data_IF_774985488268
#
_entry.id   IF_774985488268
#
_cell.length_a   1.000
_cell.length_b   1.000
_cell.length_c   1.000
_cell.angle_alpha   90.00
_cell.angle_beta   90.00
_cell.angle_gamma   90.00
#
_symmetry.space_group_name_H-M   'P 1'
#
loop_
_entity.id
_entity.type
_entity.pdbx_description
1 polymer ?
#
# COMPACT_ATOMS: atom_id res chain seq x y z
N UNK A 1 19.47 5.48 -10.00
CA UNK A 1 18.06 6.31 -10.78
C UNK A 1 17.59 7.03 -10.00
N UNK A 2 17.98 8.45 -10.54
CA UNK A 2 16.74 9.39 -10.20
C UNK A 2 15.35 9.17 -10.64
N UNK A 3 14.04 9.58 -9.85
CA UNK A 3 13.08 9.50 -10.77
C UNK A 3 12.43 10.77 -10.75
N UNK A 4 12.22 10.64 -12.70
CA UNK A 4 11.83 12.00 -13.07
C UNK A 4 10.93 12.90 -12.94
N UNK A 5 10.18 13.12 -11.30
CA UNK A 5 9.39 13.77 -10.44
C UNK A 5 9.17 15.26 -11.20
N UNK A 6 7.91 15.30 -11.91
CA UNK A 6 7.01 16.92 -11.89
C UNK A 6 6.35 17.49 -11.49
N UNK A 7 6.00 18.55 -11.39
CA UNK A 7 4.75 19.07 -11.18
C UNK A 7 4.30 19.54 -9.87
N UNK A 8 2.81 19.93 -9.89
CA UNK A 8 2.11 19.83 -8.40
C UNK A 8 2.17 18.93 -7.43
N UNK A 9 2.53 18.70 -6.36
CA UNK A 9 2.77 17.15 -6.17
C UNK A 9 0.60 17.48 -5.36
N UNK A 10 0.17 16.10 -5.30
CA UNK A 10 -1.08 15.87 -4.71
C UNK A 10 -0.94 15.20 -3.61
N UNK A 11 -0.48 14.04 -4.10
CA UNK A 11 -0.76 12.69 -2.69
C UNK A 11 0.41 12.43 -2.35
N UNK A 12 0.78 11.44 -0.97
CA UNK A 12 1.64 10.80 -0.71
C UNK A 12 0.76 9.05 -0.18
N UNK A 13 1.17 8.36 -0.45
CA UNK A 13 0.76 7.51 0.19
C UNK A 13 2.21 6.88 0.63
N UNK A 14 2.13 6.32 2.32
CA UNK A 14 3.03 5.74 2.74
C UNK A 14 2.25 4.86 3.77
N UNK A 15 3.44 3.38 3.33
CA UNK A 15 2.92 2.06 4.06
C UNK A 15 4.34 1.46 5.08
N UNK A 16 3.79 1.42 6.08
CA UNK A 16 5.24 0.70 6.84
C UNK A 16 5.26 -0.63 7.40
N UNK A 17 6.06 -1.88 7.26
CA UNK A 17 5.70 -2.98 8.35
C UNK A 17 7.42 -2.71 8.94
N UNK A 18 6.97 -3.27 10.06
CA UNK A 18 7.73 -4.10 11.01
C UNK A 18 7.47 -5.76 11.50
N UNK A 19 9.12 -6.26 11.86
CA UNK A 19 9.14 -7.51 12.58
C UNK A 19 9.78 -7.37 14.05
N UNK A 20 9.13 -7.55 14.97
CA UNK A 20 9.72 -7.24 15.93
C UNK A 20 9.87 -8.20 16.67
N UNK A 21 10.72 -8.97 17.28
CA UNK A 21 11.46 -10.20 17.86
C UNK A 21 10.83 -9.71 19.57
N UNK A 22 9.47 -11.00 20.20
CA UNK A 22 8.86 -10.76 21.52
C UNK A 22 9.21 -11.47 22.10
N UNK A 23 9.34 -11.52 23.66
CA UNK A 23 8.84 -12.85 24.39
C UNK A 23 8.22 -13.63 24.28
N UNK A 24 8.44 -15.18 24.49
CA UNK A 24 7.51 -16.69 24.28
C UNK A 24 7.87 -17.11 22.88
N UNK A 25 9.14 -16.34 22.38
CA UNK A 25 8.95 -17.19 20.94
C UNK A 25 7.98 -16.80 20.15
N UNK A 26 7.85 -15.57 19.99
CA UNK A 26 6.98 -14.92 19.14
C UNK A 26 7.04 -13.28 18.54
N UNK A 27 6.47 -13.47 17.40
CA UNK A 27 7.18 -12.22 16.27
C UNK A 27 5.71 -11.08 15.94
N UNK A 28 5.96 -10.09 16.93
CA UNK A 28 5.03 -8.95 16.49
C UNK A 28 5.03 -8.24 15.14
N UNK A 29 4.13 -8.19 14.44
CA UNK A 29 4.11 -7.14 13.28
C UNK A 29 3.31 -5.70 13.57
N UNK A 30 3.76 -4.98 12.82
CA UNK A 30 3.12 -3.92 13.06
C UNK A 30 3.40 -3.21 11.55
N UNK A 31 2.23 -3.22 11.06
CA UNK A 31 1.77 -2.76 9.70
C UNK A 31 1.14 -0.57 9.72
N UNK A 32 1.49 -0.01 9.09
CA UNK A 32 1.08 1.71 9.23
C UNK A 32 0.69 1.81 7.68
N UNK A 33 -0.24 2.34 7.79
CA UNK A 33 -0.78 3.27 6.30
C UNK A 33 -1.17 5.04 6.27
N UNK A 34 -0.56 5.33 5.78
CA UNK A 34 -0.69 7.02 5.45
C UNK A 34 -1.44 7.44 4.43
N UNK A 35 -2.20 8.18 4.54
CA UNK A 35 -2.81 8.65 3.26
C UNK A 35 -2.97 10.65 3.33
N UNK A 36 -1.84 10.97 2.89
CA UNK A 36 -1.98 12.29 2.54
C UNK A 36 -1.67 13.47 1.59
N UNK A 37 -2.92 13.95 1.82
CA UNK A 37 -3.53 14.73 0.08
C UNK A 37 -2.83 16.24 0.77
N UNK A 38 -1.94 16.54 -0.08
CA UNK A 38 -1.28 17.57 -0.63
C UNK A 38 -1.93 18.60 -1.12
N UNK A 39 -3.10 18.70 -1.61
CA UNK A 39 -3.94 19.79 -2.36
C UNK A 39 -5.19 19.43 -2.84
N UNK A 40 -6.12 20.20 -3.05
CA UNK A 40 -7.65 20.12 -3.82
C UNK A 40 -8.87 19.35 -2.87
N UNK A 41 -9.68 19.77 -3.00
CA UNK A 41 -10.65 19.55 -2.39
C UNK A 41 -11.52 18.46 -2.89
N UNK A 42 -11.89 17.23 -2.09
CA UNK A 42 -12.36 15.99 -2.18
C UNK A 42 -13.99 15.93 -1.49
N UNK A 43 -14.77 16.31 -2.64
CA UNK A 43 -16.34 15.94 -2.50
C UNK A 43 -16.38 14.22 -1.90
N UNK A 44 -17.05 14.01 -0.83
CA UNK A 44 -17.11 12.69 -0.37
C UNK A 44 -18.65 12.65 0.33
N UNK A 45 -19.83 12.15 -1.02
CA UNK A 45 -20.81 12.11 -0.73
C UNK A 45 -21.40 12.98 0.08
N UNK A 46 -21.52 13.26 1.47
CA UNK A 46 -22.33 14.66 2.51
C UNK A 46 -21.14 15.02 2.77
N UNK A 47 -19.70 15.20 2.83
CA UNK A 47 -18.63 16.22 3.28
C UNK A 47 -18.10 16.82 2.23
N UNK A 48 -16.75 17.63 2.82
CA UNK A 48 -15.87 18.17 1.56
C UNK A 48 -14.79 18.14 3.02
N UNK A 49 -14.14 16.98 2.02
CA UNK A 49 -12.62 16.97 2.93
C UNK A 49 -11.33 17.96 2.23
N UNK A 50 -10.56 18.49 3.13
CA UNK A 50 -9.33 19.08 2.55
C UNK A 50 -8.15 18.56 2.82
N UNK A 51 -7.78 19.29 1.97
CA UNK A 51 -5.79 18.67 2.20
C UNK A 51 -5.66 18.04 3.95
N UNK A 52 -4.59 16.95 3.77
CA UNK A 52 -4.29 16.35 5.42
C UNK A 52 -3.78 15.15 5.09
N UNK A 53 -4.01 14.52 6.38
CA UNK A 53 -3.88 12.95 6.40
C UNK A 53 -5.07 13.11 6.36
N UNK A 54 -5.38 11.99 5.71
CA UNK A 54 -6.65 11.90 5.05
C UNK A 54 -7.54 10.24 5.66
N UNK A 55 -6.43 9.52 5.88
CA UNK A 55 -6.55 7.91 5.91
C UNK A 55 -4.75 7.78 7.41
N UNK A 56 -5.22 7.46 8.11
CA UNK A 56 -4.25 6.17 9.16
C UNK A 56 -4.67 5.47 9.64
N UNK A 57 -4.22 3.98 9.41
CA UNK A 57 -4.85 3.10 9.61
C UNK A 57 -3.50 2.46 10.57
N UNK A 58 -3.53 1.68 11.45
CA UNK A 58 -2.94 0.74 12.28
C UNK A 58 -3.20 -0.97 12.45
N UNK A 59 -2.00 -1.88 12.01
CA UNK A 59 -2.18 -3.06 12.26
C UNK A 59 -1.05 -3.69 13.59
N UNK A 60 -1.83 -4.55 14.35
CA UNK A 60 -0.35 -4.99 15.13
C UNK A 60 -0.98 -6.28 15.24
N UNK A 61 -0.06 -7.51 15.02
CA UNK A 61 -0.38 -8.77 14.48
C UNK A 61 0.91 -9.35 15.60
N UNK A 62 0.52 -10.43 17.07
CA UNK A 62 1.28 -11.06 17.33
C UNK A 62 1.30 -12.85 16.27
N UNK A 63 2.61 -13.13 16.03
CA UNK A 63 2.63 -14.48 15.55
C UNK A 63 3.22 -15.36 16.05
N UNK A 64 2.89 -17.22 16.11
CA UNK A 64 3.86 -17.73 16.61
C UNK A 64 4.94 -18.24 16.03
N UNK A 65 6.10 -17.95 16.53
CA UNK A 65 7.67 -18.00 15.88
C UNK A 65 7.75 -19.16 15.20
N UNK A 66 7.07 -20.50 16.13
CA UNK A 66 7.39 -21.92 15.00
C UNK A 66 6.33 -22.15 13.88
N UNK A 67 4.84 -21.42 14.28
CA UNK A 67 4.00 -22.13 13.28
C UNK A 67 3.38 -21.17 12.29
N UNK A 68 3.87 -20.23 12.52
CA UNK A 68 3.43 -18.57 11.80
C UNK A 68 2.11 -18.51 12.09
N UNK A 69 0.85 -18.69 13.18
CA UNK A 69 -0.30 -19.09 13.18
C UNK A 69 -0.36 -17.66 14.15
N UNK A 70 -1.72 -16.77 13.38
CA UNK A 70 -1.98 -15.63 14.32
C UNK A 70 -2.67 -15.65 15.42
N UNK A 71 -1.85 -15.29 17.08
CA UNK A 71 -2.42 -15.00 17.89
C UNK A 71 -3.36 -14.09 18.22
N UNK A 72 -2.86 -13.17 18.08
CA UNK A 72 -3.64 -11.82 18.39
C UNK A 72 -4.04 -10.82 17.22
N UNK A 73 -4.56 -9.93 17.01
CA UNK A 73 -5.17 -9.14 15.44
C UNK A 73 -5.54 -7.51 16.93
N UNK A 74 -5.00 -7.00 16.34
CA UNK A 74 -5.30 -5.47 16.81
C UNK A 74 -4.98 -4.62 15.11
N UNK A 75 -5.98 -3.58 15.65
CA UNK A 75 -6.38 -2.71 14.29
C UNK A 75 -6.42 -1.04 15.05
N UNK A 76 -6.28 0.05 14.33
CA UNK A 76 -7.07 1.38 14.78
C UNK A 76 -6.92 1.91 13.65
N UNK A 77 -8.13 3.05 13.51
CA UNK A 77 -8.19 3.88 11.70
C UNK A 77 -8.19 4.99 12.69
N UNK A 78 -7.12 5.94 12.89
CA UNK A 78 -6.92 7.52 13.65
C UNK A 78 -7.58 8.42 12.77
N UNK A 79 -7.70 8.35 11.63
CA UNK A 79 -8.28 9.24 10.41
C UNK A 79 -8.88 8.35 9.54
N UNK A 80 -10.35 8.73 9.20
CA UNK A 80 -11.11 7.87 8.57
C UNK A 80 -12.04 8.99 7.24
N UNK A 81 -12.50 8.23 6.19
CA UNK A 81 -13.04 9.07 5.59
C UNK A 81 -14.52 9.26 5.48
N UNK A 82 -15.01 8.21 6.27
CA UNK A 82 -16.18 8.51 7.22
C UNK A 82 -16.37 8.34 8.69
N UNK A 83 -16.88 9.71 9.21
CA UNK A 83 -17.21 9.33 10.78
C UNK A 83 -18.53 9.06 10.38
N UNK A 84 -19.46 8.37 11.55
CA UNK A 84 -20.64 8.07 12.00
C UNK A 84 -21.10 9.35 12.33
N UNK A 85 -22.12 9.52 11.14
CA UNK A 85 -22.92 10.91 11.15
C UNK A 85 -24.29 10.70 11.50
N UNK A 86 -25.45 11.49 11.28
CA UNK A 86 -26.44 11.63 10.42
C UNK A 86 -26.79 11.46 9.05
N UNK A 87 -25.85 12.08 8.50
CA UNK A 87 -25.83 11.83 6.89
C UNK A 87 -25.32 10.14 6.58
N UNK A 88 -24.43 9.17 7.13
CA UNK A 88 -24.26 8.30 6.87
C UNK A 88 -24.67 7.14 7.82
N UNK A 89 -26.17 7.84 8.30
CA UNK A 89 -27.12 6.84 9.19
C UNK A 89 -26.72 6.32 10.79
N UNK A 90 -25.48 7.06 11.00
CA UNK A 90 -24.46 6.44 12.09
C UNK A 90 -23.91 5.39 11.61
N UNK A 91 -23.17 5.17 10.65
CA UNK A 91 -22.03 4.02 10.02
C UNK A 91 -20.87 4.69 10.16
N UNK A 92 -19.94 3.95 10.17
CA UNK A 92 -18.52 4.38 9.90
C UNK A 92 -17.35 3.34 8.84
N UNK A 93 -16.35 4.03 8.23
CA UNK A 93 -14.93 3.16 8.20
C UNK A 93 -14.60 2.18 9.14
N UNK A 94 -15.01 2.43 10.15
CA UNK A 94 -14.61 1.72 11.65
C UNK A 94 -15.43 0.63 11.95
N UNK A 95 -16.39 0.52 11.82
CA UNK A 95 -17.51 -0.62 12.13
C UNK A 95 -17.14 -1.68 11.52
N UNK A 96 -16.38 -2.30 10.60
CA UNK A 96 -15.77 -3.72 9.86
C UNK A 96 -15.02 -3.87 11.05
N UNK A 97 -14.14 -3.40 11.57
CA UNK A 97 -13.01 -3.38 11.88
C UNK A 97 -13.29 -5.26 12.75
N UNK A 98 -14.56 -5.43 13.86
CA UNK A 98 -14.73 -6.92 14.49
C UNK A 98 -14.02 -8.02 13.40
N UNK A 99 -14.51 -7.71 11.75
CA UNK A 99 -14.23 -8.43 11.21
C UNK A 99 -12.88 -9.40 10.97
N UNK A 100 -11.82 -8.77 11.69
CA UNK A 100 -10.74 -8.80 11.76
C UNK A 100 -10.16 -10.16 12.66
N UNK A 101 -11.22 -10.32 13.45
CA UNK A 101 -11.16 -11.39 14.48
C UNK A 101 -11.19 -13.02 13.67
N UNK A 102 -11.89 -13.19 12.84
CA UNK A 102 -12.16 -14.72 12.17
C UNK A 102 -10.14 -14.32 11.39
N UNK A 103 -9.24 -13.54 11.49
CA UNK A 103 -8.03 -14.41 11.35
C UNK A 103 -7.49 -14.94 12.69
N UNK A 104 -7.59 -14.83 13.80
CA UNK A 104 -7.33 -15.56 14.64
C UNK A 104 -7.22 -17.04 14.62
N UNK A 105 -6.08 -17.78 14.62
CA UNK A 105 -5.78 -18.94 14.50
C UNK A 105 -5.37 -19.23 12.85
N UNK A 106 -5.48 -18.15 11.89
CA UNK A 106 -5.33 -18.33 10.18
C UNK A 106 -3.88 -18.26 10.62
N UNK A 107 -2.96 -19.27 9.92
CA UNK A 107 -1.64 -19.34 9.65
C UNK A 107 -0.94 -18.19 7.91
N UNK A 108 -0.07 -17.49 8.59
CA UNK A 108 0.35 -16.61 7.68
C UNK A 108 1.24 -17.62 6.04
N UNK A 109 0.31 -17.89 5.58
CA UNK A 109 0.81 -18.83 4.12
C UNK A 109 0.30 -18.25 3.15
N UNK A 110 0.62 -19.04 2.21
CA UNK A 110 0.34 -18.92 0.10
C UNK A 110 -1.33 -18.41 0.44
N UNK A 111 -1.93 -18.99 1.39
CA UNK A 111 -3.66 -18.96 1.47
C UNK A 111 -4.02 -18.06 2.05
N UNK A 112 -3.41 -17.13 2.80
CA UNK A 112 -3.40 -16.35 3.93
C UNK A 112 -4.59 -15.15 2.81
N UNK A 113 -3.75 -14.50 1.59
CA UNK A 113 -4.33 -13.53 1.27
C UNK A 113 -5.49 -13.95 0.98
N UNK A 114 -6.21 -15.06 0.29
CA UNK A 114 -7.42 -15.97 0.16
C UNK A 114 -8.63 -15.46 1.28
N UNK A 115 -7.89 -16.26 2.46
CA UNK A 115 -8.44 -15.98 3.60
C UNK A 115 -8.63 -14.30 4.12
N UNK A 116 -8.06 -13.44 4.29
CA UNK A 116 -8.08 -12.22 4.18
C UNK A 116 -9.29 -11.59 3.15
N UNK A 117 -9.47 -11.89 2.26
CA UNK A 117 -10.57 -11.19 0.81
C UNK A 117 -11.83 -11.48 1.23
N UNK A 118 -11.40 -13.34 1.93
CA UNK A 118 -13.15 -13.73 1.98
C UNK A 118 -13.63 -13.25 3.38
N UNK A 119 -12.82 -12.37 4.31
CA UNK A 119 -13.29 -12.47 5.24
C UNK A 119 -13.09 -10.20 5.40
N UNK A 120 -12.22 -10.15 4.91
CA UNK A 120 -12.51 -8.44 4.96
C UNK A 120 -12.83 -7.98 3.43
N UNK A 121 -12.45 -8.61 2.62
CA UNK A 121 -12.66 -7.99 1.19
C UNK A 121 -14.17 -7.29 0.74
N UNK A 122 -13.84 -6.21 -0.54
CA UNK A 122 -14.86 -5.31 -0.68
C UNK A 122 -15.97 -4.92 0.24
N UNK A 123 -17.19 -5.26 0.33
CA UNK A 123 -17.90 -4.72 1.22
C UNK A 123 -18.22 -5.40 2.71
N UNK A 124 -17.21 -5.90 2.92
CA UNK A 124 -17.14 -6.29 4.40
C UNK A 124 -15.80 -5.78 4.94
N UNK A 125 -15.02 -4.62 4.54
CA UNK A 125 -14.02 -4.38 5.09
C UNK A 125 -13.77 -2.72 4.71
N UNK A 126 -12.48 -1.79 5.18
CA UNK A 126 -11.94 -1.13 4.98
C UNK A 126 -11.07 -1.32 3.80
N UNK A 127 -11.02 -0.57 2.81
CA UNK A 127 -10.57 -1.18 1.19
C UNK A 127 -8.72 -0.64 1.40
N UNK A 128 -8.87 0.55 2.46
CA UNK A 128 -7.30 0.74 3.29
C UNK A 128 -6.38 -0.10 3.96
N UNK A 129 -7.38 -0.76 5.33
CA UNK A 129 -6.74 -1.44 5.63
C UNK A 129 -6.61 -3.07 5.59
N UNK A 130 -7.58 -3.18 4.42
CA UNK A 130 -6.94 -4.45 3.65
C UNK A 130 -6.11 -4.48 2.78
N UNK A 131 -5.47 -3.12 1.97
CA UNK A 131 -4.46 -3.09 1.39
C UNK A 131 -3.00 -2.87 2.06
N UNK A 132 -2.90 -1.95 3.24
CA UNK A 132 -2.20 -2.65 4.55
C UNK A 132 -2.21 -3.95 4.71
N UNK A 133 -3.01 -4.82 5.17
CA UNK A 133 -3.39 -6.41 5.27
C UNK A 133 -2.41 -7.31 4.19
N UNK A 134 -2.88 -6.84 2.41
CA UNK A 134 -2.25 -7.33 1.73
C UNK A 134 -0.72 -7.60 1.37
N UNK A 135 -0.38 -6.17 2.09
CA UNK A 135 1.04 -5.48 1.44
C UNK A 135 2.05 -6.41 3.14
N UNK A 136 1.40 -6.63 3.96
CA UNK A 136 2.07 -6.88 5.21
C UNK A 136 2.00 -8.69 4.68
N UNK A 137 0.46 -9.48 4.12
CA UNK A 137 0.70 -10.70 3.83
C UNK A 137 1.87 -11.03 2.75
N UNK A 138 2.66 -9.89 2.10
CA UNK A 138 3.21 -10.03 1.23
C UNK A 138 4.83 -10.16 1.30
N UNK A 139 5.21 -9.19 2.72
CA UNK A 139 6.30 -9.11 2.70
C UNK A 139 6.43 -10.03 4.02
N UNK A 140 5.88 -10.11 5.22
CA UNK A 140 5.86 -10.97 6.05
C UNK A 140 6.85 -12.52 6.05
N UNK A 141 5.78 -13.02 5.46
CA UNK A 141 6.56 -14.76 4.90
C UNK A 141 7.46 -14.61 4.46
N UNK A 142 8.35 -13.40 3.46
CA UNK A 142 9.89 -14.00 3.23
C UNK A 142 10.87 -12.95 4.36
N UNK A 143 10.23 -12.35 5.40
CA UNK A 143 10.76 -11.93 6.74
C UNK A 143 11.04 -12.77 7.76
N UNK A 144 9.94 -13.38 7.97
CA UNK A 144 9.98 -15.03 8.67
C UNK A 144 11.10 -16.06 8.25
N UNK A 145 10.68 -16.39 6.69
CA UNK A 145 12.09 -16.72 6.63
C UNK A 145 13.36 -16.67 6.73
N UNK A 146 13.99 -15.29 6.12
CA UNK A 146 14.97 -14.72 6.45
C UNK A 146 15.35 -15.03 8.05
N UNK A 147 14.18 -15.04 8.94
CA UNK A 147 14.71 -14.84 10.33
C UNK A 147 14.86 -16.69 10.99
N UNK A 148 14.76 -17.38 10.04
CA UNK A 148 15.07 -19.17 10.21
C UNK A 148 16.36 -19.33 11.05
N UNK A 149 17.26 -18.14 10.77
CA UNK A 149 18.14 -18.67 10.96
C UNK A 149 19.03 -17.62 11.88
N UNK A 150 18.00 -16.88 12.56
CA UNK A 150 18.45 -15.97 13.39
C UNK A 150 17.91 -15.61 14.76
N UNK A 151 16.33 -16.39 14.55
CA UNK A 151 15.54 -15.97 15.36
C UNK A 151 16.01 -16.28 17.00
N UNK A 152 16.46 -17.73 17.43
CA UNK A 152 17.24 -17.86 18.62
C UNK A 152 18.00 -17.16 18.87
N UNK A 153 18.93 -16.04 18.11
CA UNK A 153 19.63 -15.05 19.20
C UNK A 153 19.17 -13.93 18.95
N UNK A 154 17.97 -13.40 18.82
CA UNK A 154 17.16 -12.36 18.83
C UNK A 154 17.25 -12.25 20.68
N UNK A 155 17.38 -10.64 20.82
CA UNK A 155 17.12 -9.87 21.95
C UNK A 155 15.77 -9.82 21.94
N UNK A 156 14.93 -9.45 23.30
CA UNK A 156 13.48 -9.02 23.31
C UNK A 156 13.46 -7.87 23.00
N UNK A 157 12.65 -7.31 21.84
CA UNK A 157 11.67 -6.21 21.23
C UNK A 157 12.52 -6.14 20.24
N UNK A 158 13.79 -6.92 19.33
CA UNK A 158 14.61 -6.48 19.02
C UNK A 158 14.10 -6.19 17.52
N UNK A 159 14.25 -5.38 16.40
CA UNK A 159 13.76 -5.09 15.09
C UNK A 159 14.60 -6.33 14.51
N UNK A 160 13.68 -7.36 13.39
CA UNK A 160 14.54 -7.89 12.62
C UNK A 160 14.33 -7.77 11.15
N UNK A 161 13.23 -7.17 10.84
CA UNK A 161 12.81 -6.64 9.99
C UNK A 161 12.17 -5.41 9.48
N UNK A 162 12.09 -4.48 8.59
CA UNK A 162 11.62 -3.43 8.28
C UNK A 162 10.96 -3.34 6.60
N UNK A 163 10.14 -2.75 6.38
CA UNK A 163 9.42 -2.60 5.03
C UNK A 163 9.05 -0.92 4.71
N UNK A 164 9.36 -0.55 3.89
CA UNK A 164 8.89 1.04 3.77
C UNK A 164 8.62 0.89 2.12
N UNK A 165 7.09 1.41 1.66
CA UNK A 165 6.63 1.41 0.87
C UNK A 165 5.98 2.82 0.48
N UNK A 166 6.40 4.30 0.08
CA UNK A 166 6.17 5.50 -0.34
C UNK A 166 5.66 5.56 -2.05
N UNK A 167 4.41 6.25 -2.08
CA UNK A 167 3.71 5.98 -3.17
C UNK A 167 3.32 7.97 -3.43
N UNK A 168 4.50 8.48 -4.21
CA UNK A 168 3.93 9.69 -4.32
C UNK A 168 3.86 10.46 -5.71
N UNK A 169 2.28 10.95 -6.19
CA UNK A 169 1.17 11.50 -7.10
C UNK A 169 1.79 12.71 -7.51
N UNK A 170 1.94 13.26 -8.26
CA UNK A 170 2.36 14.70 -9.28
C UNK A 170 1.23 15.03 -10.34
N UNK A 171 0.84 16.16 -10.43
CA UNK A 171 0.36 16.28 -11.66
C UNK A 171 1.14 17.72 -12.47
N UNK A 172 2.09 16.94 -13.28
CA UNK A 172 2.89 18.12 -14.33
C UNK A 172 2.02 19.02 -15.21
N UNK A 173 0.81 18.51 -16.36
CA UNK A 173 0.46 19.18 -16.69
C UNK A 173 -1.51 18.40 -16.21
N UNK A 174 -2.14 19.17 -17.34
CA UNK A 174 -3.38 18.64 -17.54
C UNK A 174 -3.39 17.44 -18.38
N UNK A 175 -4.25 16.45 -17.52
CA UNK A 175 -4.51 15.20 -18.26
C UNK A 175 -3.38 14.06 -17.96
N UNK A 176 -1.71 14.48 -17.34
CA UNK A 176 -0.94 13.61 -16.70
C UNK A 176 -1.02 14.00 -15.66
N UNK A 177 -0.79 12.35 -14.88
CA UNK A 177 -0.28 12.25 -13.63
C UNK A 177 0.73 11.40 -12.94
N UNK A 178 2.02 11.67 -12.25
CA UNK A 178 3.12 11.49 -12.43
C UNK A 178 3.01 9.87 -10.95
N UNK A 179 3.25 8.93 -10.86
CA UNK A 179 3.18 8.57 -9.58
C UNK A 179 4.84 7.71 -9.66
N UNK A 180 5.20 7.98 -8.31
CA UNK A 180 6.70 7.57 -7.65
C UNK A 180 6.78 6.43 -7.10
N UNK A 181 6.90 5.31 -6.98
CA UNK A 181 7.23 3.97 -6.04
C UNK A 181 8.54 3.38 -5.57
N UNK A 182 8.67 3.87 -4.40
CA UNK A 182 10.07 3.28 -3.47
C UNK A 182 9.78 2.69 -2.68
N UNK A 183 10.16 1.34 -2.23
CA UNK A 183 10.06 0.55 -1.50
C UNK A 183 11.63 0.14 -1.09
N UNK A 184 12.28 -0.16 0.14
CA UNK A 184 12.87 -0.79 0.77
C UNK A 184 12.91 -1.67 2.09
N UNK A 185 12.89 -2.85 1.69
CA UNK A 185 12.89 -3.92 2.59
C UNK A 185 14.11 -4.10 3.26
N UNK A 186 14.88 -4.06 4.38
CA UNK A 186 15.77 -3.91 5.39
C UNK A 186 15.63 -5.46 6.42
N UNK A 187 16.81 -5.73 6.54
CA UNK A 187 16.80 -7.38 7.17
C UNK A 187 18.11 -6.93 7.85
N UNK A 188 17.84 -7.24 9.45
CA UNK A 188 18.53 -6.90 10.19
C UNK A 188 19.55 -7.89 10.86
N UNK A 189 20.41 -8.33 10.86
CA UNK A 189 21.40 -9.20 12.06
C UNK A 189 21.25 -9.22 13.32
N UNK A 190 21.28 -10.04 14.29
CA UNK A 190 21.12 -9.83 15.80
C UNK A 190 22.13 -8.90 16.46
N UNK A 191 21.27 -8.30 17.29
CA UNK A 191 22.21 -7.45 17.97
C UNK A 191 23.65 -7.82 18.32
N UNK A 192 23.36 -8.88 19.34
CA UNK A 192 24.93 -9.42 19.53
C UNK A 192 25.90 -10.16 18.47
N UNK A 193 25.72 -9.91 16.84
CA UNK A 193 26.63 -10.50 16.24
C UNK A 193 26.81 -9.03 14.91
N UNK A 194 26.32 -7.78 15.86
CA UNK A 194 27.67 -6.88 14.98
C UNK A 194 28.11 -5.98 15.96
N UNK A 195 28.93 -5.45 15.25
CA UNK A 195 30.16 -4.43 16.13
C UNK A 195 29.84 -3.04 15.91
N UNK A 196 28.19 -2.27 15.44
CA UNK A 196 27.87 -1.16 14.93
C UNK A 196 26.70 -1.41 14.32
N UNK A 197 25.96 -0.36 13.96
CA UNK A 197 24.33 0.03 13.55
C UNK A 197 24.29 -0.15 11.92
N UNK A 198 25.76 0.05 11.10
CA UNK A 198 25.93 -0.60 9.48
C UNK A 198 26.06 -2.06 9.74
N UNK A 199 26.77 -2.59 10.81
CA UNK A 199 27.25 -3.73 10.31
C UNK A 199 25.87 -4.54 10.61
N UNK A 200 24.93 -4.40 11.61
CA UNK A 200 23.60 -4.98 11.68
C UNK A 200 23.22 -5.17 10.54
N UNK A 201 23.26 -3.84 9.26
CA UNK A 201 22.62 -4.38 8.27
C UNK A 201 22.68 -6.11 7.68
N UNK A 202 21.69 -6.85 6.98
CA UNK A 202 22.06 -8.08 6.78
C UNK A 202 21.57 -7.63 5.15
N UNK A 203 21.06 -7.28 5.03
CA UNK A 203 20.16 -7.13 3.49
C UNK A 203 19.14 -5.61 3.33
N UNK A 204 19.83 -5.35 2.63
CA UNK A 204 18.40 -4.14 1.73
C UNK A 204 18.51 -4.86 0.43
N UNK A 205 16.86 -4.69 0.09
CA UNK A 205 16.22 -4.95 -1.25
C UNK A 205 15.68 -3.90 -1.64
N UNK A 206 16.48 -2.35 -2.30
CA UNK A 206 15.01 -1.52 -2.91
C UNK A 206 14.68 -1.65 -4.38
N UNK A 207 13.44 -0.96 -4.42
CA UNK A 207 12.92 -0.48 -5.57
C UNK A 207 12.81 0.87 -6.15
N UNK A 208 12.68 1.09 -6.96
CA UNK A 208 12.15 2.47 -7.74
C UNK A 208 11.69 2.35 -8.92
N UNK A 209 10.67 2.52 -9.10
CA UNK A 209 9.27 2.34 -10.04
C UNK A 209 8.52 4.16 -10.23
N UNK A 210 8.74 4.55 -11.56
CA UNK A 210 7.74 5.48 -11.90
C UNK A 210 7.01 5.46 -13.12
N UNK A 211 6.12 5.77 -12.84
CA UNK A 211 5.16 5.68 -14.48
C UNK A 211 4.50 7.23 -14.27
N UNK A 212 4.18 7.53 -15.66
CA UNK A 212 3.55 8.63 -16.13
C UNK A 212 1.98 7.77 -16.51
N UNK A 213 0.79 8.60 -16.25
CA UNK A 213 -0.90 7.87 -16.60
C UNK A 213 -1.15 9.26 -17.37
N UNK A 214 -1.86 8.40 -17.87
CA UNK A 214 -2.61 9.24 -19.61
C UNK A 214 -4.00 9.33 -18.85
N UNK A 215 -4.72 10.57 -18.18
CA UNK A 215 -5.89 10.06 -17.66
C UNK A 215 -7.37 9.91 -18.72
N UNK A 216 -6.63 10.38 -19.48
CA UNK A 216 -7.77 10.09 -20.55
C UNK A 216 -8.36 7.95 -20.58
N UNK A 217 -6.90 7.61 -21.15
CA UNK A 217 -7.48 6.78 -21.07
C UNK A 217 -6.61 5.55 -20.18
N UNK A 218 -6.02 6.19 -19.51
CA UNK A 218 -5.86 5.73 -17.53
C UNK A 218 -4.75 4.35 -17.89
N UNK A 219 -3.99 4.56 -18.93
CA UNK A 219 -2.50 3.98 -19.28
C UNK A 219 -1.31 4.57 -18.68
N UNK A 220 -0.60 3.41 -18.35
CA UNK A 220 1.11 3.91 -18.44
C UNK A 220 2.03 4.03 -19.30
N UNK A 221 2.02 5.36 -19.72
CA UNK A 221 2.77 5.96 -20.95
C UNK A 221 4.41 6.26 -20.65
N UNK A 222 4.87 6.43 -19.91
CA UNK A 222 6.13 5.92 -19.25
C UNK A 222 6.71 5.63 -18.60
N UNK A 223 7.08 4.00 -18.28
CA UNK A 223 7.85 3.34 -17.13
C UNK A 223 9.21 3.64 -17.08
N UNK A 224 9.97 3.66 -15.79
CA UNK A 224 11.04 3.23 -15.66
C UNK A 224 11.05 2.27 -14.22
N UNK A 225 12.29 1.88 -13.92
CA UNK A 225 12.47 0.46 -12.98
C UNK A 225 13.74 0.37 -12.42
N UNK A 226 14.04 0.67 -11.27
CA UNK A 226 15.61 0.38 -10.96
C UNK A 226 15.31 -0.89 -9.65
N UNK A 227 16.30 -1.73 -9.18
CA UNK A 227 16.21 -2.50 -8.26
C UNK A 227 18.36 -2.17 -7.80
N UNK A 228 17.87 -2.13 -6.63
CA UNK A 228 19.07 -2.21 -5.59
C UNK A 228 19.49 -3.51 -4.87
N UNK A 229 20.22 -4.03 -4.55
CA UNK A 229 20.55 -4.62 -3.38
C UNK A 229 22.12 -4.77 -2.60
N UNK A 230 22.40 -4.31 -1.57
CA UNK A 230 23.02 -4.03 -0.65
C UNK A 230 23.24 -4.88 0.72
N UNK A 231 24.06 -4.62 1.33
CA UNK A 231 24.69 -4.94 2.70
C UNK A 231 25.28 -4.21 3.21
N UNK A 232 26.11 -4.36 4.62
CA UNK A 232 26.34 -3.69 5.54
C UNK A 232 28.24 -3.29 4.39
N UNK A 233 28.93 -4.39 3.50
CA UNK A 233 30.21 -4.25 3.14
C UNK A 233 29.79 -3.66 1.69
N UNK A 234 28.59 -3.33 1.28
CA UNK A 234 28.45 -2.69 0.05
C UNK A 234 27.48 -1.69 -0.31
N UNK A 235 27.43 -0.92 0.66
CA UNK A 235 26.45 0.08 1.05
C UNK A 235 26.19 1.13 -0.02
N UNK A 236 27.28 1.05 -1.09
CA UNK A 236 27.25 2.22 -1.99
C UNK A 236 27.16 1.54 -3.06
N UNK A 237 26.77 0.61 -3.49
CA UNK A 237 25.85 0.02 -4.48
C UNK A 237 25.22 0.83 -5.44
N UNK A 238 25.42 0.38 -6.63
CA UNK A 238 24.47 1.18 -7.50
C UNK A 238 23.00 0.81 -7.87
N UNK A 239 22.40 1.43 -8.16
CA UNK A 239 21.13 1.35 -8.42
C UNK A 239 21.30 0.30 -10.01
N UNK A 240 20.42 -0.71 -10.34
CA UNK A 240 20.31 -1.20 -11.69
C UNK A 240 18.95 -0.94 -12.82
N UNK A 241 18.92 -0.35 -13.45
CA UNK A 241 18.15 0.14 -14.51
C UNK A 241 17.39 -1.30 -14.63
N UNK A 242 16.00 -1.67 -15.00
CA UNK A 242 15.63 -2.67 -15.34
C UNK A 242 13.91 -2.43 -16.48
N UNK A 243 14.82 -1.76 -17.85
CA UNK A 243 14.34 -1.28 -18.80
C UNK A 243 13.18 -2.68 -19.43
N UNK A 244 13.85 -4.10 -18.90
CA UNK A 244 12.75 -5.12 -19.63
C UNK A 244 11.35 -5.01 -18.99
N UNK A 245 11.62 -4.93 -17.67
CA UNK A 245 10.53 -4.27 -16.76
C UNK A 245 9.46 -3.58 -17.24
N UNK A 246 10.23 -2.53 -17.25
CA UNK A 246 9.58 -0.95 -17.89
C UNK A 246 8.56 -1.53 -19.43
N UNK A 247 9.20 -1.90 -20.26
CA UNK A 247 9.00 -2.40 -21.36
C UNK A 247 7.74 -3.35 -21.49
N UNK A 248 7.62 -4.45 -20.54
CA UNK A 248 6.81 -5.08 -20.19
C UNK A 248 5.05 -4.22 -19.96
N UNK A 249 5.58 -3.34 -19.15
CA UNK A 249 4.58 -2.63 -18.39
C UNK A 249 3.89 -1.37 -19.06
N UNK A 250 4.62 -0.89 -20.43
CA UNK A 250 4.10 0.18 -21.04
C UNK A 250 2.53 -0.22 -22.24
N UNK A 251 2.05 1.01 -21.59
CA UNK A 251 -0.10 0.93 -22.10
C UNK A 251 -0.46 0.04 -21.28
N UNK A 252 -0.22 -0.54 -19.91
CA UNK A 252 -0.64 -0.88 -19.15
C UNK A 252 -1.67 -0.09 -18.70
N UNK A 253 -3.00 -0.68 -18.36
CA UNK A 253 -4.28 0.29 -17.63
C UNK A 253 -3.69 0.33 -15.89
N UNK A 254 -4.04 1.35 -15.40
CA UNK A 254 -3.78 1.24 -13.78
C UNK A 254 -5.23 1.22 -13.39
N UNK A 255 -6.05 1.00 -14.15
CA UNK A 255 -7.54 0.66 -13.67
C UNK A 255 -8.63 0.33 -14.89
N UNK A 256 -8.96 -0.75 -14.88
CA UNK A 256 -9.33 -1.82 -14.18
C UNK A 256 -8.66 -2.68 -14.59
N UNK A 257 -7.96 -3.88 -13.81
CA UNK A 257 -7.38 -5.37 -14.32
C UNK A 257 -5.68 -5.05 -13.82
N UNK A 258 -5.03 -4.12 -13.63
CA UNK A 258 -3.73 -3.89 -13.55
C UNK A 258 -2.93 -5.08 -12.51
N UNK A 259 -3.85 -5.64 -11.08
CA UNK A 259 -3.65 -6.54 -10.19
C UNK A 259 -3.66 -8.38 -11.01
N UNK A 260 -4.37 -8.21 -12.01
CA UNK A 260 -3.95 -9.29 -12.78
C UNK A 260 -2.77 -9.23 -13.45
N UNK A 261 -2.40 -8.35 -14.49
CA UNK A 261 -1.21 -7.88 -14.52
C UNK A 261 -0.46 -8.19 -14.57
N UNK A 262 -0.37 -7.02 -13.15
CA UNK A 262 0.95 -7.26 -12.29
C UNK A 262 1.39 -8.99 -11.52
N UNK A 263 0.32 -9.87 -11.52
CA UNK A 263 0.55 -11.07 -11.06
C UNK A 263 1.46 -12.22 -12.23
N UNK A 264 0.43 -11.87 -13.62
CA UNK A 264 1.00 -12.41 -14.84
C UNK A 264 2.50 -12.04 -15.29
N UNK A 265 3.17 -10.34 -14.83
CA UNK A 265 4.03 -9.95 -15.61
C UNK A 265 5.66 -10.56 -14.24
N UNK A 266 5.27 -10.73 -12.68
CA UNK A 266 6.03 -10.69 -11.92
C UNK A 266 5.90 -12.28 -11.95
N UNK A 267 5.01 -13.88 -12.30
CA UNK A 267 4.78 -15.07 -12.44
C UNK A 267 5.95 -15.59 -12.66
N UNK A 268 6.63 -16.47 -11.74
CA UNK A 268 7.64 -17.56 -11.43
C UNK A 268 9.36 -16.59 -11.91
N UNK A 269 9.41 -15.01 -11.28
CA UNK A 269 10.23 -14.10 -11.00
C UNK A 269 10.15 -13.77 -9.84
N UNK A 270 11.12 -14.56 -8.99
CA UNK A 270 11.24 -14.37 -7.54
C UNK A 270 12.51 -12.68 -7.58
N UNK A 271 13.02 -12.38 -8.62
CA UNK A 271 13.54 -11.24 -8.71
C UNK A 271 12.27 -9.75 -9.02
N UNK A 272 11.34 -10.10 -9.45
CA UNK A 272 10.09 -8.80 -9.35
C UNK A 272 9.50 -8.91 -8.25
N UNK A 273 10.04 -9.18 -7.00
CA UNK A 273 8.85 -9.23 -5.83
C UNK A 273 8.26 -8.26 -5.44
N UNK A 274 9.35 -7.19 -5.42
CA UNK A 274 8.90 -6.03 -5.01
C UNK A 274 8.17 -5.22 -6.33
N UNK A 275 8.60 -5.15 -7.14
CA UNK A 275 8.07 -4.99 -8.56
C UNK A 275 6.22 -5.23 -8.48
N UNK A 276 5.98 -6.57 -7.84
CA UNK A 276 4.66 -6.80 -7.73
C UNK A 276 3.66 -6.03 -6.47
N UNK A 277 4.49 -5.91 -5.46
CA UNK A 277 3.92 -4.91 -4.46
C UNK A 277 3.76 -3.39 -4.62
N UNK A 278 4.95 -3.21 -5.58
CA UNK A 278 4.95 -1.39 -5.98
C UNK A 278 3.37 -1.86 -7.17
N UNK A 279 3.49 -2.44 -8.33
CA UNK A 279 2.29 -2.50 -8.70
C UNK A 279 0.99 -3.00 -8.22
N UNK A 280 0.77 -3.66 -7.35
CA UNK A 280 -0.67 -3.85 -6.46
C UNK A 280 -0.81 -2.85 -5.45
N UNK A 281 -0.29 -1.86 -5.68
CA UNK A 281 -0.60 -0.30 -4.94
C UNK A 281 -0.70 0.85 -5.46
N UNK A 282 -0.34 0.38 -6.94
CA UNK A 282 -0.85 1.55 -8.12
C UNK A 282 -1.84 2.19 -8.13
N UNK A 283 -2.67 0.96 -8.33
CA UNK A 283 -4.20 1.33 -8.65
C UNK A 283 -4.80 1.78 -7.42
N UNK A 284 -4.54 1.30 -5.96
CA UNK A 284 -5.73 2.10 -4.77
C UNK A 284 -4.84 3.56 -4.66
N UNK A 285 -3.53 3.34 -4.84
CA UNK A 285 -2.97 5.19 -4.66
C UNK A 285 -3.13 6.08 -5.51
N UNK A 286 -3.36 5.47 -7.01
CA UNK A 286 -4.23 6.40 -7.91
C UNK A 286 -5.05 6.85 -7.75
N UNK A 287 -6.51 6.18 -7.19
CA UNK A 287 -7.42 6.49 -6.96
C UNK A 287 -7.67 7.82 -5.61
N UNK A 288 -6.35 7.42 -4.67
CA UNK A 288 -6.17 8.50 -3.46
C UNK A 288 -5.53 9.85 -4.54
N UNK A 289 -4.73 9.96 -5.40
CA UNK A 289 -3.83 11.08 -6.30
C UNK A 289 -4.89 11.85 -7.18
N UNK A 290 -5.99 10.96 -8.03
CA UNK A 290 -7.07 11.82 -8.64
C UNK A 290 -7.88 12.11 -7.44
N UNK A 291 -8.13 11.58 -6.51
CA UNK A 291 -9.33 12.32 -5.56
C UNK A 291 -8.91 13.81 -5.07
N UNK A 292 -7.00 14.24 -5.28
CA UNK A 292 -6.38 15.70 -5.18
C UNK A 292 -7.00 16.34 -6.09
N UNK A 293 -7.68 15.59 -7.35
CA UNK A 293 -8.12 16.89 -8.80
C UNK A 293 -9.50 16.28 -8.88
N UNK A 294 -10.19 16.05 -7.63
CA UNK A 294 -12.00 16.17 -7.98
C UNK A 294 -12.59 17.50 -8.12
N UNK A 295 -12.13 18.86 -7.14
CA UNK A 295 -12.44 19.66 -7.32
C UNK A 295 -12.15 20.61 -9.02
N UNK A 296 -11.27 20.18 -9.27
CA UNK A 296 -10.80 20.76 -10.79
C UNK A 296 -11.82 20.16 -11.79
N UNK A 297 -11.93 18.77 -11.69
CA UNK A 297 -12.37 18.02 -12.41
C UNK A 297 -14.25 18.43 -12.79
N UNK A 298 -14.93 18.72 -11.19
CA UNK A 298 -16.31 19.17 -10.82
C UNK A 298 -16.14 20.58 -11.46
N UNK A 299 -15.46 21.48 -11.30
CA UNK A 299 -15.18 22.63 -11.94
C UNK A 299 -15.40 22.68 -13.14
N UNK A 300 -14.45 22.48 -13.92
CA UNK A 300 -14.56 22.39 -15.37
C UNK A 300 -15.50 21.71 -16.11
N UNK A 301 -16.23 20.45 -15.38
CA UNK A 301 -17.47 19.77 -15.99
C UNK A 301 -18.70 20.53 -16.06
N UNK A 302 -18.51 21.63 -14.94
CA UNK A 302 -19.72 22.30 -14.45
C UNK A 302 -19.74 23.80 -15.75
N UNK A 303 -18.62 24.11 -16.32
CA UNK A 303 -18.32 25.21 -17.04
C UNK A 303 -18.51 24.72 -18.09
N UNK A 304 -18.73 23.40 -18.79
CA UNK A 304 -18.53 23.19 -20.04
C UNK A 304 -17.55 22.59 -20.80
N UNK A 305 -16.94 22.76 -19.94
CA UNK A 305 -15.06 22.23 -20.18
C UNK A 305 -14.13 20.81 -20.16
N UNK A 306 -15.32 19.88 -19.81
CA UNK A 306 -15.33 18.46 -19.98
C UNK A 306 -13.82 18.04 -20.90
N UNK A 307 -12.78 17.91 -20.49
CA UNK A 307 -12.00 17.20 -21.76
C UNK A 307 -12.49 15.48 -21.11
N UNK A 308 -12.12 14.54 -22.41
CA UNK A 308 -11.83 12.90 -22.14
C UNK A 308 -11.26 13.29 -20.97
N UNK A 309 -11.39 12.16 -20.12
CA UNK A 309 -10.31 11.85 -18.91
C UNK A 309 -10.79 12.99 -17.59
N UNK A 310 -11.52 13.52 -17.46
CA UNK A 310 -11.97 14.55 -16.20
C UNK A 310 -13.17 13.53 -15.51
N UNK A 311 -12.76 12.93 -14.51
CA UNK A 311 -13.57 11.44 -13.77
C UNK A 311 -13.31 11.93 -12.12
N UNK A 312 -14.34 13.25 -11.96
CA UNK A 312 -14.42 12.54 -10.28
C UNK A 312 -14.74 11.34 -10.00
N UNK A 313 -13.66 10.67 -9.35
CA UNK A 313 -13.63 9.37 -9.37
C UNK A 313 -14.55 9.40 -7.63
N UNK A 314 -15.92 8.35 -7.83
CA UNK A 314 -16.64 8.36 -6.60
C UNK A 314 -16.28 7.15 -6.05
N UNK A 315 -16.89 6.52 -5.02
CA UNK A 315 -16.75 4.96 -4.62
C UNK A 315 -17.42 4.37 -5.55
N UNK A 316 -16.67 2.87 -5.81
CA UNK A 316 -17.54 2.32 -7.09
C UNK A 316 -18.58 1.14 -5.49
N UNK A 317 -19.65 0.57 -6.26
CA UNK A 317 -20.86 -0.20 -5.07
C UNK A 317 -19.87 -1.40 -5.60
N UNK A 318 -19.42 -1.77 -3.95
CA UNK A 318 -19.13 -3.11 -3.07
C UNK A 318 -17.18 -2.30 -2.81
N UNK A 319 -16.51 -1.65 -2.96
CA UNK A 319 -15.87 -1.42 -3.33
C UNK A 319 -14.77 -1.44 -1.70
N UNK A 320 -15.55 -0.57 -0.90
CA UNK A 320 -15.73 -0.64 0.59
C UNK A 320 -16.72 -1.21 1.42
N UNK A 321 -16.60 -1.25 2.52
CA UNK A 321 -18.06 -1.22 3.85
C UNK A 321 -19.15 -0.25 3.30
N UNK A 322 -18.10 0.92 3.48
CA UNK A 322 -19.15 2.31 3.18
C UNK A 322 -19.64 2.44 1.64
N UNK A 323 -19.39 1.50 0.59
CA UNK A 323 -19.77 1.95 -0.49
C UNK A 323 -20.38 0.35 -0.72
N UNK A 324 -21.01 -0.65 0.07
CA UNK A 324 -22.09 -1.71 0.11
C UNK A 324 -22.98 -1.45 -0.48
N UNK A 325 -23.66 -2.33 -1.34
CA UNK A 325 -24.69 -2.74 -1.85
C UNK A 325 -25.37 -2.19 -0.71
N UNK A 326 -26.95 -1.46 -0.63
CA UNK A 326 -27.69 -0.79 0.64
C UNK A 326 -27.04 -0.33 1.60
N UNK A 327 -25.89 0.24 1.40
CA UNK A 327 -25.56 1.04 2.76
C UNK A 327 -25.65 1.94 3.17
N UNK A 328 -25.23 3.18 4.02
CA UNK A 328 -25.80 4.43 3.88
C UNK A 328 -25.51 5.26 3.22
N UNK A 329 -24.24 5.24 2.24
CA UNK A 329 -23.94 5.93 0.92
C UNK A 329 -25.08 5.31 -0.11
N UNK A 330 -24.97 4.21 -0.36
CA UNK A 330 -25.90 3.91 -1.67
C UNK A 330 -27.61 3.46 -1.38
N UNK A 331 -27.67 3.88 -0.18
CA UNK A 331 -29.14 4.09 -0.16
C UNK A 331 -30.02 5.31 -0.85
N UNK A 332 -29.29 6.51 -0.76
CA UNK A 332 -29.48 7.96 -1.00
C UNK A 332 -28.84 8.33 -2.13
N UNK A 333 -28.21 7.48 -3.26
CA UNK A 333 -28.55 7.92 -4.24
C UNK A 333 -29.30 7.27 -5.55
#
# INVERSE_FOLDING_TARGET
MYLPISGHPLHTRSITVSLIWTPQERWRLRGEIIDLRKSGLAPMSFSLQPPGIIHHMRLEIDVSAGSHVIESVQSSQDVVAFEPTKHSAGESCRDPLGNLDALLGVRIDADFNRKLSQTFGGPRGCSHLLTLFHYVASVIPRALEFELGYAAERSPNEFAFHSNMTLDGFQPAHQKIELAVQINDVYLKPEGKAGGDIERLALENGLRFYTSVDTQNLKMREVLAAVRRRDADTMLAAWRTRNDWASELLDTPILPGLAGRAREVCRDHSDRLLLLEALLQLAPGYIQVAGALAEQWIVRIRNGMDDPGDRPLAGAENSCYMWRSGGALTRND
#
